data_IF_846482751066
#
_entry.id   IF_846482751066
#
_cell.length_a   1.000
_cell.length_b   1.000
_cell.length_c   1.000
_cell.angle_alpha   90.00
_cell.angle_beta   90.00
_cell.angle_gamma   90.00
#
_symmetry.space_group_name_H-M   'P 1'
#
loop_
_entity.id
_entity.type
_entity.pdbx_description
1 polymer ?
#
# COMPACT_ATOMS: atom_id res chain seq x y z
N UNK A 1 26.39 45.97 30.63
CA UNK A 1 25.96 45.31 32.10
C UNK A 1 26.31 44.06 31.83
N UNK A 2 27.54 43.44 32.57
CA UNK A 2 28.07 42.33 32.28
C UNK A 2 27.35 41.14 33.05
N UNK A 3 26.76 40.43 33.00
CA UNK A 3 25.86 38.71 33.22
C UNK A 3 27.05 38.12 34.73
N UNK A 4 27.09 38.02 35.41
CA UNK A 4 27.90 37.80 36.61
C UNK A 4 27.93 36.28 36.36
N UNK A 5 29.12 35.58 36.56
CA UNK A 5 29.34 34.11 36.79
C UNK A 5 28.80 33.76 37.25
N UNK A 6 28.14 33.67 38.12
CA UNK A 6 26.75 32.72 39.34
C UNK A 6 25.66 32.30 38.44
N UNK A 7 25.22 33.81 37.99
CA UNK A 7 24.03 33.52 37.19
C UNK A 7 24.15 32.61 36.18
N UNK A 8 25.10 32.70 34.98
CA UNK A 8 25.44 31.62 34.09
C UNK A 8 25.78 30.03 34.79
N UNK A 9 26.13 30.03 35.47
CA UNK A 9 25.94 28.15 36.36
C UNK A 9 24.85 27.70 37.24
N UNK A 10 23.93 28.78 37.47
CA UNK A 10 22.61 28.63 37.58
C UNK A 10 21.84 27.98 36.46
N UNK A 11 21.80 28.52 35.67
CA UNK A 11 21.18 28.01 33.80
C UNK A 11 22.05 26.92 33.69
N UNK A 12 23.06 26.64 34.08
CA UNK A 12 23.47 25.17 33.88
C UNK A 12 23.04 23.94 34.13
N UNK A 13 22.98 24.51 35.68
CA UNK A 13 22.37 23.34 36.68
C UNK A 13 20.82 23.06 36.44
N UNK A 14 20.23 23.50 35.67
CA UNK A 14 18.88 23.22 35.07
C UNK A 14 18.50 22.17 33.70
N UNK A 15 19.79 22.22 33.33
CA UNK A 15 19.67 21.75 32.27
C UNK A 15 19.77 19.77 32.08
N UNK A 16 19.86 19.39 33.39
CA UNK A 16 20.47 18.30 33.94
C UNK A 16 19.43 17.15 34.22
N UNK A 17 18.14 17.09 34.27
CA UNK A 17 17.39 16.90 34.71
C UNK A 17 16.20 16.67 33.28
N UNK A 18 16.64 16.16 31.89
CA UNK A 18 15.69 15.11 30.80
C UNK A 18 15.70 13.85 31.75
N UNK A 19 14.60 13.44 32.27
CA UNK A 19 14.15 12.20 32.68
C UNK A 19 14.80 11.30 31.32
N UNK A 20 15.98 10.78 31.36
CA UNK A 20 15.90 9.43 30.49
C UNK A 20 14.62 8.62 30.10
N UNK A 21 13.76 8.70 29.09
CA UNK A 21 13.24 8.12 29.23
C UNK A 21 13.61 6.71 28.80
N UNK A 22 13.43 5.58 29.30
CA UNK A 22 14.13 4.32 29.32
C UNK A 22 13.74 3.71 28.27
N UNK A 23 14.47 3.49 27.40
CA UNK A 23 14.80 3.05 26.09
C UNK A 23 13.67 1.82 25.81
N UNK A 24 12.67 1.52 26.30
CA UNK A 24 11.53 0.85 26.50
C UNK A 24 10.58 1.04 25.32
N UNK A 25 10.66 2.37 24.31
CA UNK A 25 9.48 2.88 23.64
C UNK A 25 10.11 2.17 22.13
N UNK A 26 10.97 1.52 22.25
CA UNK A 26 11.47 0.88 20.52
C UNK A 26 10.81 -0.35 20.23
N UNK A 27 9.83 -0.44 21.02
CA UNK A 27 9.13 -2.09 20.46
C UNK A 27 7.99 -1.41 19.98
N UNK A 28 8.07 -0.79 19.01
CA UNK A 28 6.52 -0.33 18.26
C UNK A 28 7.24 -1.21 17.41
N UNK A 29 5.99 -2.12 17.83
CA UNK A 29 5.65 -3.37 16.65
C UNK A 29 6.25 -3.49 14.79
N UNK A 30 7.02 -4.77 15.25
CA UNK A 30 7.77 -4.91 14.09
C UNK A 30 6.98 -5.36 12.89
N UNK A 31 7.24 -4.99 12.05
CA UNK A 31 6.29 -5.35 10.65
C UNK A 31 7.32 -6.36 9.73
N UNK A 32 8.36 -6.40 10.38
CA UNK A 32 8.94 -7.72 9.57
C UNK A 32 8.39 -9.08 10.35
N UNK A 33 7.33 -9.36 9.57
CA UNK A 33 6.42 -10.70 10.55
C UNK A 33 7.07 -11.89 10.38
N UNK A 34 8.27 -11.99 9.50
CA UNK A 34 9.10 -12.94 9.65
C UNK A 34 10.74 -13.22 8.81
N UNK A 35 11.78 -13.64 9.84
CA UNK A 35 13.13 -13.89 8.72
C UNK A 35 13.62 -14.97 8.81
N UNK A 36 13.53 -15.46 7.70
CA UNK A 36 13.51 -17.22 7.42
C UNK A 36 15.22 -17.21 6.74
N UNK A 37 16.10 -18.07 6.98
CA UNK A 37 17.24 -17.93 6.44
C UNK A 37 18.19 -16.89 7.32
N UNK A 38 19.68 -17.14 7.01
CA UNK A 38 20.97 -16.09 7.53
C UNK A 38 20.50 -15.32 6.70
N UNK A 39 19.96 -14.06 7.17
CA UNK A 39 19.85 -12.39 6.55
C UNK A 39 21.30 -11.97 6.26
N UNK A 40 21.56 -11.79 5.38
CA UNK A 40 22.94 -11.00 5.47
C UNK A 40 22.92 -9.43 5.83
N UNK A 41 24.08 -8.51 6.01
CA UNK A 41 24.16 -7.52 6.34
C UNK A 41 23.33 -6.42 5.48
N UNK A 42 23.01 -5.49 5.65
CA UNK A 42 22.32 -4.40 4.67
C UNK A 42 23.31 -3.84 3.73
N UNK A 43 24.77 -3.74 3.93
CA UNK A 43 25.53 -3.15 2.80
C UNK A 43 25.39 -4.33 1.94
N UNK A 44 25.44 -6.00 2.09
CA UNK A 44 25.69 -6.96 1.91
C UNK A 44 24.80 -6.77 0.42
N UNK A 45 23.69 -6.72 0.77
CA UNK A 45 22.22 -6.86 -0.26
C UNK A 45 22.34 -6.19 -1.25
N UNK A 46 22.30 -6.56 -2.47
CA UNK A 46 22.64 -5.71 -3.53
C UNK A 46 21.43 -6.36 -4.63
N UNK A 47 21.06 -7.73 -4.81
CA UNK A 47 20.03 -8.33 -5.58
C UNK A 47 18.85 -9.07 -4.83
N UNK A 48 17.59 -8.28 -5.02
CA UNK A 48 16.40 -8.70 -4.25
C UNK A 48 15.48 -9.03 -5.28
N UNK A 49 14.83 -9.56 -4.54
CA UNK A 49 13.66 -10.69 -5.32
C UNK A 49 12.34 -10.27 -4.60
N UNK A 50 11.19 -9.29 -5.35
CA UNK A 50 10.29 -9.41 -4.82
C UNK A 50 9.31 -11.12 -5.09
N UNK A 51 8.66 -11.27 -4.05
CA UNK A 51 8.07 -12.61 -4.30
C UNK A 51 6.24 -12.17 -4.75
N UNK A 52 5.68 -10.98 -4.94
CA UNK A 52 4.52 -11.07 -5.26
C UNK A 52 3.88 -9.54 -5.39
N UNK A 53 2.90 -9.01 -6.16
CA UNK A 53 2.77 -7.94 -6.44
C UNK A 53 3.26 -6.77 -5.16
N UNK A 54 2.23 -6.42 -4.00
CA UNK A 54 2.55 -5.51 -2.80
C UNK A 54 4.34 -5.41 -2.53
N UNK A 55 5.22 -6.28 -2.85
CA UNK A 55 6.05 -6.36 -2.67
C UNK A 55 7.55 -5.98 -3.60
N UNK A 56 6.24 -5.61 -4.91
CA UNK A 56 7.08 -5.06 -6.25
C UNK A 56 7.07 -3.23 -5.81
N UNK A 57 6.10 -2.94 -5.38
CA UNK A 57 5.65 -1.83 -4.87
C UNK A 57 6.36 -0.79 -3.65
N UNK A 58 6.73 -2.03 -2.88
CA UNK A 58 7.67 -1.88 -1.45
C UNK A 58 9.13 -1.40 -2.38
N UNK A 59 9.39 -2.28 -2.59
CA UNK A 59 10.76 -2.65 -3.42
C UNK A 59 11.13 -1.35 -4.71
N UNK A 60 10.30 -1.08 -5.74
CA UNK A 60 9.97 -0.21 -6.38
C UNK A 60 10.06 1.51 -5.75
N UNK A 61 9.77 1.63 -4.55
CA UNK A 61 9.63 2.48 -4.35
C UNK A 61 10.92 2.92 -3.47
N UNK A 62 11.08 1.84 -3.02
CA UNK A 62 12.81 1.72 -1.49
C UNK A 62 14.14 1.87 -2.24
N UNK A 63 13.61 1.10 -3.29
CA UNK A 63 15.32 0.06 -3.73
C UNK A 63 15.29 -0.46 -5.24
N UNK A 64 14.89 0.20 -6.37
CA UNK A 64 14.71 0.30 -7.47
C UNK A 64 15.84 -0.17 -8.20
N UNK A 65 16.73 0.01 -8.00
CA UNK A 65 18.38 -0.74 -8.07
C UNK A 65 18.40 -1.48 -7.80
N UNK A 66 18.05 -2.19 -6.88
CA UNK A 66 18.07 -3.48 -6.56
C UNK A 66 17.61 -4.53 -6.72
N UNK A 67 16.40 -4.27 -7.12
CA UNK A 67 15.15 -5.38 -7.79
C UNK A 67 15.74 -5.69 -8.94
N UNK A 68 15.55 -7.32 -9.11
CA UNK A 68 16.06 -7.87 -10.13
C UNK A 68 15.06 -8.38 -11.32
N UNK A 69 13.84 -7.80 -10.98
CA UNK A 69 12.81 -7.90 -12.30
C UNK A 69 11.52 -7.68 -10.71
N UNK A 70 10.40 -7.51 -11.60
CA UNK A 70 8.83 -7.84 -10.80
C UNK A 70 8.21 -9.10 -11.28
N UNK A 71 7.73 -9.26 -10.06
CA UNK A 71 7.19 -10.82 -9.74
C UNK A 71 5.94 -10.59 -11.03
N UNK A 72 4.91 -9.58 -10.94
CA UNK A 72 3.90 -9.57 -12.11
C UNK A 72 3.43 -8.31 -13.04
N UNK A 73 4.43 -6.79 -13.59
CA UNK A 73 4.21 -6.00 -13.90
C UNK A 73 4.91 -6.33 -14.64
N UNK A 74 4.43 -5.76 -16.02
CA UNK A 74 5.23 -5.71 -17.24
C UNK A 74 5.49 -4.01 -17.44
N UNK A 75 6.57 -3.26 -17.37
CA UNK A 75 6.54 -1.68 -17.68
C UNK A 75 7.18 -1.54 -18.86
N UNK A 76 7.15 -2.49 -19.86
CA UNK A 76 7.56 -2.16 -21.46
C UNK A 76 6.88 -1.15 -22.06
N UNK A 77 5.72 -1.05 -21.93
CA UNK A 77 4.78 -1.10 -22.41
C UNK A 77 4.21 0.56 -22.07
N UNK A 78 3.16 1.38 -22.74
CA UNK A 78 2.40 2.79 -22.40
C UNK A 78 2.12 2.98 -21.09
N UNK A 79 1.95 1.92 -20.02
CA UNK A 79 1.95 2.09 -18.74
C UNK A 79 2.99 2.37 -18.22
N UNK A 80 4.11 2.00 -18.07
CA UNK A 80 5.39 2.09 -18.04
C UNK A 80 6.09 3.47 -18.41
N UNK A 81 5.28 4.39 -19.54
CA UNK A 81 5.50 5.57 -19.57
C UNK A 81 5.90 6.70 -18.85
N UNK A 82 5.83 6.56 -17.45
CA UNK A 82 6.06 7.37 -16.94
C UNK A 82 6.89 7.19 -16.03
N UNK A 83 7.74 5.94 -16.05
CA UNK A 83 8.67 5.39 -15.12
C UNK A 83 10.01 5.56 -15.56
N UNK A 84 11.54 5.93 -15.17
CA UNK A 84 12.63 6.09 -16.03
C UNK A 84 12.67 4.71 -16.77
N UNK A 85 13.76 5.01 -17.62
CA UNK A 85 13.89 3.74 -18.61
C UNK A 85 14.67 2.78 -17.82
N UNK A 86 15.22 3.01 -16.89
CA UNK A 86 15.98 1.64 -15.88
C UNK A 86 15.05 0.92 -15.10
N UNK A 87 14.01 1.16 -15.06
CA UNK A 87 12.65 1.45 -14.12
C UNK A 87 11.74 -0.02 -15.36
N UNK A 88 11.61 0.54 -16.13
CA UNK A 88 10.54 -0.13 -17.49
C UNK A 88 11.86 -1.16 -17.85
N UNK A 89 13.50 -1.47 -18.24
CA UNK A 89 13.77 -2.73 -18.51
C UNK A 89 14.32 -4.08 -17.51
N UNK A 90 13.06 -3.78 -16.45
CA UNK A 90 13.00 -4.62 -15.25
C UNK A 90 12.15 -5.97 -15.76
N UNK A 91 13.18 -6.57 -16.24
CA UNK A 91 12.30 -7.96 -16.28
C UNK A 91 10.58 -8.81 -15.99
N UNK A 92 9.71 -9.08 -16.23
CA UNK A 92 9.16 -9.74 -15.39
C UNK A 92 9.22 -11.65 -14.90
N UNK A 93 9.36 -11.19 -13.73
CA UNK A 93 9.96 -13.07 -13.21
C UNK A 93 9.34 -14.03 -13.13
N UNK A 94 7.78 -13.64 -12.89
CA UNK A 94 7.02 -14.31 -12.34
C UNK A 94 6.85 -14.34 -10.11
N UNK A 95 6.06 -14.84 -9.99
CA UNK A 95 6.14 -14.68 -8.58
C UNK A 95 6.19 -15.97 -7.63
N UNK A 96 6.36 -15.75 -6.43
CA UNK A 96 6.72 -17.02 -5.19
C UNK A 96 5.12 -17.16 -4.94
N UNK A 97 4.37 -15.83 -4.49
CA UNK A 97 3.24 -15.62 -3.47
C UNK A 97 2.01 -15.09 -4.14
N UNK A 98 1.15 -15.66 -3.21
CA UNK A 98 -0.42 -15.13 -3.89
C UNK A 98 -0.70 -16.08 -4.62
N UNK A 99 -2.43 -15.95 -5.58
CA UNK A 99 -2.89 -16.98 -5.63
C UNK A 99 -2.40 -18.09 -6.77
N UNK A 100 -1.20 -18.19 -6.94
CA UNK A 100 -0.59 -19.04 -7.93
C UNK A 100 0.57 -18.88 -8.11
N UNK A 101 1.81 -19.59 -7.54
CA UNK A 101 2.95 -19.33 -7.88
C UNK A 101 3.69 -19.31 -9.31
N UNK A 102 4.08 -18.98 -10.08
CA UNK A 102 4.49 -18.84 -11.19
C UNK A 102 6.00 -18.70 -11.98
N UNK A 103 6.63 -18.36 -10.73
CA UNK A 103 8.29 -18.63 -10.45
C UNK A 103 8.94 -19.53 -10.10
N UNK A 104 9.67 -20.62 -10.96
CA UNK A 104 10.20 -21.76 -10.13
C UNK A 104 11.27 -21.39 -9.36
N UNK A 105 11.70 -22.68 -8.80
CA UNK A 105 12.81 -22.51 -7.62
C UNK A 105 14.09 -22.38 -8.32
N UNK A 106 14.18 -23.44 -9.20
CA UNK A 106 15.26 -23.47 -10.49
C UNK A 106 15.24 -22.11 -10.97
N UNK A 107 14.52 -21.27 -11.99
CA UNK A 107 14.75 -19.92 -11.78
C UNK A 107 15.22 -18.96 -10.99
N UNK A 108 14.80 -19.18 -9.92
CA UNK A 108 15.21 -18.03 -8.81
C UNK A 108 16.57 -18.53 -8.66
N UNK A 109 16.71 -19.70 -8.40
CA UNK A 109 18.18 -19.88 -8.48
C UNK A 109 19.41 -19.43 -9.33
N UNK A 110 18.99 -19.19 -10.51
CA UNK A 110 19.45 -18.75 -11.52
C UNK A 110 19.98 -17.53 -11.70
N UNK A 111 19.05 -16.88 -10.82
CA UNK A 111 19.21 -15.10 -10.73
C UNK A 111 20.19 -14.76 -9.72
N UNK A 112 20.48 -15.95 -8.92
CA UNK A 112 21.64 -15.93 -7.62
C UNK A 112 21.01 -14.59 -6.95
N UNK A 113 19.86 -14.66 -6.21
CA UNK A 113 19.28 -12.75 -5.47
C UNK A 113 19.84 -13.21 -4.09
N UNK A 114 20.66 -12.20 -3.72
CA UNK A 114 20.95 -12.05 -1.92
C UNK A 114 19.44 -12.70 -0.78
N UNK A 115 18.41 -12.31 -1.16
CA UNK A 115 17.24 -12.24 -0.38
C UNK A 115 16.40 -12.02 -1.41
N UNK A 116 14.67 -12.42 -0.67
CA UNK A 116 13.35 -12.55 -1.51
C UNK A 116 12.59 -11.74 -0.18
N UNK A 117 12.23 -10.74 -0.89
CA UNK A 117 11.21 -9.87 -0.18
C UNK A 117 9.87 -10.18 -0.32
N UNK A 118 8.85 -10.29 0.96
CA UNK A 118 7.12 -10.48 0.44
C UNK A 118 6.28 -9.29 1.30
N UNK A 119 5.61 -8.96 0.88
CA UNK A 119 4.69 -7.97 1.27
C UNK A 119 3.40 -7.93 1.57
N UNK A 120 2.25 -8.15 2.08
CA UNK A 120 1.06 -8.54 2.54
C UNK A 120 0.56 -8.74 3.20
N UNK A 121 -0.30 -10.22 3.31
CA UNK A 121 -1.12 -11.11 4.17
C UNK A 121 0.45 -12.07 4.71
N UNK A 122 0.83 -11.98 6.46
CA UNK A 122 1.61 -12.50 6.92
C UNK A 122 1.08 -13.75 7.94
N UNK A 123 -0.27 -14.43 7.50
CA UNK A 123 -0.45 -15.58 7.91
C UNK A 123 0.06 -16.92 8.37
N UNK A 124 -0.08 -18.01 8.45
CA UNK A 124 0.17 -18.79 8.66
C UNK A 124 0.50 -19.63 7.42
N UNK A 125 -0.21 -19.72 6.43
CA UNK A 125 0.21 -20.00 5.16
C UNK A 125 1.01 -19.55 4.25
N UNK A 126 1.57 -18.00 4.43
CA UNK A 126 2.31 -17.43 3.75
C UNK A 126 3.73 -17.41 4.53
N UNK A 127 3.84 -17.31 5.85
CA UNK A 127 4.61 -18.12 6.70
C UNK A 127 5.17 -19.47 6.55
N UNK A 128 4.45 -20.32 6.03
CA UNK A 128 4.89 -21.65 5.68
C UNK A 128 5.25 -21.40 4.82
N UNK A 129 5.28 -20.81 3.13
CA UNK A 129 5.63 -20.32 2.02
C UNK A 129 7.49 -19.98 2.30
N UNK A 130 7.09 -18.91 3.13
CA UNK A 130 8.27 -18.47 3.21
C UNK A 130 9.49 -19.20 3.98
N UNK A 131 8.93 -19.79 4.77
CA UNK A 131 10.18 -20.80 5.53
C UNK A 131 10.44 -21.85 4.50
N UNK A 132 9.53 -22.90 3.65
CA UNK A 132 9.74 -23.80 3.14
C UNK A 132 10.90 -23.16 2.00
N UNK A 133 10.48 -22.08 1.38
CA UNK A 133 10.90 -21.43 -0.44
C UNK A 133 12.86 -21.28 0.33
N UNK A 134 12.95 -20.72 1.52
CA UNK A 134 14.56 -20.74 2.26
C UNK A 134 15.07 -21.79 2.58
N UNK A 135 14.72 -22.44 3.02
CA UNK A 135 14.85 -23.77 3.22
C UNK A 135 15.30 -24.61 2.00
N UNK A 136 14.79 -24.45 0.71
CA UNK A 136 14.81 -25.10 -0.35
C UNK A 136 15.59 -24.93 -1.32
N UNK A 137 15.73 -23.26 -1.08
CA UNK A 137 16.75 -22.70 -1.74
C UNK A 137 18.07 -22.13 -1.48
N UNK A 138 18.11 -22.01 -0.04
CA UNK A 138 19.17 -21.51 0.89
C UNK A 138 18.88 -19.74 0.45
N UNK A 139 18.01 -19.32 0.35
CA UNK A 139 17.85 -17.70 -0.19
C UNK A 139 17.35 -17.01 1.02
N UNK A 140 17.62 -16.53 1.89
CA UNK A 140 16.83 -15.68 2.75
C UNK A 140 15.38 -15.19 2.86
N UNK A 141 14.48 -15.53 2.88
CA UNK A 141 13.03 -14.95 2.74
C UNK A 141 12.71 -14.09 4.20
N UNK A 142 12.39 -12.96 3.69
CA UNK A 142 11.69 -11.80 4.91
C UNK A 142 10.26 -11.40 4.06
N UNK A 143 9.46 -11.61 5.15
CA UNK A 143 8.26 -11.71 4.97
C UNK A 143 7.71 -10.54 6.10
N UNK A 144 7.01 -9.16 5.56
CA UNK A 144 6.59 -8.06 5.62
C UNK A 144 5.10 -8.14 5.94
N UNK A 145 4.25 -7.79 7.07
CA UNK A 145 3.01 -7.37 7.51
C UNK A 145 2.41 -6.36 6.46
N UNK A 146 1.65 -6.40 5.09
CA UNK A 146 1.47 -5.38 4.21
C UNK A 146 0.10 -4.31 4.53
N UNK A 147 -0.25 -4.23 6.01
CA UNK A 147 -0.94 -3.20 6.84
C UNK A 147 -0.92 -2.08 6.04
N UNK A 148 -2.12 -1.21 5.78
CA UNK A 148 -1.55 0.29 5.10
C UNK A 148 -1.26 1.18 5.95
N UNK A 149 -2.12 0.72 7.50
CA UNK A 149 -1.91 2.24 8.50
C UNK A 149 -0.57 1.62 8.93
N UNK A 150 0.38 0.52 8.82
CA UNK A 150 1.44 0.40 9.14
C UNK A 150 3.01 0.95 8.18
N UNK A 151 2.27 1.74 7.30
CA UNK A 151 3.38 1.76 5.57
C UNK A 151 4.44 2.41 6.33
N UNK A 152 4.46 3.66 7.43
CA UNK A 152 5.54 4.26 7.70
C UNK A 152 6.80 3.47 8.65
N UNK A 153 6.47 2.15 8.93
CA UNK A 153 6.86 1.30 9.63
C UNK A 153 7.72 0.35 9.02
N UNK A 154 6.57 -0.21 8.23
CA UNK A 154 7.25 -1.07 6.79
C UNK A 154 8.30 0.18 6.43
N UNK A 155 8.60 0.89 5.52
CA UNK A 155 9.21 2.03 5.01
C UNK A 155 10.77 1.42 5.73
N UNK A 156 10.35 2.10 7.07
CA UNK A 156 11.38 2.39 7.62
C UNK A 156 12.45 0.86 7.92
N UNK A 157 11.60 0.17 8.46
CA UNK A 157 12.23 -1.15 8.53
C UNK A 157 12.58 -1.83 7.53
N UNK A 158 12.47 -1.78 6.24
CA UNK A 158 12.72 -2.55 4.85
C UNK A 158 13.90 -1.60 4.89
N UNK A 159 13.32 -0.25 4.56
CA UNK A 159 14.77 0.66 4.43
C UNK A 159 16.29 0.42 4.85
N UNK A 160 16.15 0.33 6.24
CA UNK A 160 17.21 -0.15 7.19
C UNK A 160 17.79 -1.53 6.24
N UNK A 161 16.50 -2.45 6.63
CA UNK A 161 17.30 -3.42 6.09
C UNK A 161 18.07 -3.71 4.59
N UNK A 162 17.77 -2.99 3.59
CA UNK A 162 18.37 -2.43 2.25
C UNK A 162 19.11 -1.64 2.17
N UNK A 163 19.56 -0.66 3.49
CA UNK A 163 20.28 0.33 3.71
C UNK A 163 20.36 1.48 2.72
N UNK A 164 18.60 1.85 2.98
CA UNK A 164 18.12 2.79 2.17
C UNK A 164 17.23 3.97 2.97
N UNK A 165 17.85 3.96 4.01
CA UNK A 165 17.56 4.60 5.67
C UNK A 165 16.53 6.40 5.35
N UNK A 166 17.58 6.62 4.38
CA UNK A 166 17.24 8.69 4.39
C UNK A 166 16.04 8.32 3.49
N UNK A 167 16.07 7.57 1.98
CA UNK A 167 14.97 7.34 1.01
C UNK A 167 13.54 7.21 2.02
N UNK A 168 13.75 6.11 2.69
CA UNK A 168 13.14 5.27 3.74
C UNK A 168 12.42 6.39 4.62
N UNK A 169 13.16 7.01 5.10
CA UNK A 169 12.99 8.35 6.04
C UNK A 169 11.75 9.21 5.63
N UNK A 170 11.57 9.93 3.94
CA UNK A 170 11.39 11.14 3.50
C UNK A 170 10.02 10.05 3.08
N UNK A 171 9.91 9.22 2.40
CA UNK A 171 8.58 8.22 2.08
C UNK A 171 7.73 8.38 3.58
N UNK A 172 8.47 7.59 4.49
CA UNK A 172 7.86 7.28 6.02
C UNK A 172 6.88 8.71 6.40
N UNK A 173 7.74 9.67 6.29
CA UNK A 173 7.17 11.03 6.70
C UNK A 173 5.71 11.47 5.83
N UNK A 174 6.17 11.44 4.21
CA UNK A 174 4.97 11.57 3.37
C UNK A 174 3.39 10.71 4.01
N UNK A 175 3.66 9.21 4.33
CA UNK A 175 2.54 8.22 4.54
C UNK A 175 2.13 8.55 5.86
N UNK A 176 2.97 9.38 6.81
CA UNK A 176 2.78 9.34 8.37
C UNK A 176 1.44 10.58 7.86
N UNK A 177 1.80 11.30 6.81
CA UNK A 177 0.83 12.99 7.07
C UNK A 177 0.18 12.57 6.70
N UNK A 178 -0.19 11.77 5.38
CA UNK A 178 -1.76 11.40 4.61
C UNK A 178 -2.59 9.98 5.67
N UNK A 179 -1.81 9.13 6.06
CA UNK A 179 -2.33 8.90 7.20
C UNK A 179 -3.05 9.24 8.32
N UNK A 180 -2.47 10.47 8.83
CA UNK A 180 -3.13 11.71 10.15
C UNK A 180 -4.21 12.00 9.44
N UNK A 181 -3.86 12.74 8.39
CA UNK A 181 -5.22 13.25 7.82
C UNK A 181 -6.64 12.13 7.41
N UNK A 182 -5.93 11.33 7.16
CA UNK A 182 -7.28 10.09 6.74
C UNK A 182 -7.80 9.51 8.47
N UNK A 183 -6.96 9.61 9.58
CA UNK A 183 -7.74 9.91 10.79
C UNK A 183 -8.49 10.93 11.18
N UNK A 184 -7.92 12.09 10.97
CA UNK A 184 -8.76 13.07 11.39
C UNK A 184 -10.23 13.21 10.55
N UNK A 185 -10.43 12.91 9.25
CA UNK A 185 -10.92 12.33 8.71
C UNK A 185 -12.27 11.74 9.22
N UNK A 186 -11.97 10.59 9.65
CA UNK A 186 -12.42 9.56 10.20
C UNK A 186 -13.03 9.69 11.28
N UNK A 187 -12.55 10.68 12.29
CA UNK A 187 -12.64 10.49 13.82
C UNK A 187 -13.66 11.86 14.33
N UNK A 188 -13.51 12.87 12.70
CA UNK A 188 -14.67 14.17 12.48
C UNK A 188 -16.34 13.52 12.25
N UNK A 189 -17.14 13.86 13.53
CA UNK A 189 -18.23 13.19 13.88
C UNK A 189 -19.15 14.18 12.57
N UNK A 190 -18.62 14.89 11.63
CA UNK A 190 -19.59 15.90 10.71
C UNK A 190 -19.00 14.79 9.26
N UNK A 191 -18.20 14.34 8.97
CA UNK A 191 -17.85 13.90 7.90
C UNK A 191 -18.77 12.32 7.49
N UNK A 192 -19.24 12.72 6.45
CA UNK A 192 -19.84 11.26 5.57
C UNK A 192 -19.11 10.03 5.53
N UNK A 193 -19.41 9.20 6.29
CA UNK A 193 -19.47 7.57 6.52
C UNK A 193 -20.00 6.83 5.80
N UNK A 194 -20.55 6.33 4.72
CA UNK A 194 -21.20 5.83 3.79
C UNK A 194 -20.84 4.03 4.08
N UNK A 195 -22.04 3.27 4.36
CA UNK A 195 -21.76 1.98 4.09
C UNK A 195 -21.61 1.39 2.85
N UNK A 196 -20.48 0.93 2.41
CA UNK A 196 -20.17 1.01 1.34
C UNK A 196 -19.85 -0.63 0.61
N UNK A 197 -20.01 -0.84 -0.46
CA UNK A 197 -19.51 -2.16 -1.28
C UNK A 197 -18.55 -1.94 -2.39
N UNK A 198 -17.19 -2.89 -2.27
CA UNK A 198 -16.25 -3.04 -2.98
C UNK A 198 -16.56 -3.71 -4.13
N UNK A 199 -17.10 -3.22 -5.21
CA UNK A 199 -17.14 -4.21 -6.37
C UNK A 199 -15.67 -4.64 -7.28
N UNK A 200 -15.02 -5.97 -7.80
CA UNK A 200 -14.66 -6.33 -8.24
C UNK A 200 -15.01 -7.06 -9.29
N UNK A 201 -13.90 -7.36 -10.47
CA UNK A 201 -14.31 -8.36 -11.46
C UNK A 201 -15.41 -7.77 -12.43
N UNK A 202 -15.52 -8.23 -13.61
CA UNK A 202 -16.11 -7.19 -14.72
C UNK A 202 -17.62 -7.71 -14.43
N UNK A 203 -18.00 -8.26 -13.88
CA UNK A 203 -19.59 -8.60 -13.29
C UNK A 203 -19.88 -7.74 -12.04
N UNK A 204 -18.59 -7.36 -10.69
CA UNK A 204 -18.92 -6.68 -9.98
C UNK A 204 -19.10 -7.43 -8.67
N UNK A 205 -19.01 -8.70 -8.91
CA UNK A 205 -19.84 -9.44 -7.48
C UNK A 205 -18.64 -10.57 -7.13
N UNK A 206 -17.27 -10.13 -7.45
CA UNK A 206 -16.16 -10.17 -6.74
C UNK A 206 -16.21 -8.86 -5.17
N UNK A 207 -15.51 -9.38 -3.83
CA UNK A 207 -15.50 -7.69 -2.89
C UNK A 207 -14.38 -8.49 -1.95
N UNK A 208 -13.82 -7.83 -1.32
CA UNK A 208 -13.09 -7.74 -0.08
C UNK A 208 -14.32 -7.97 1.05
N UNK A 209 -13.80 -9.05 1.98
CA UNK A 209 -14.24 -8.68 3.04
C UNK A 209 -14.15 -7.73 4.06
N UNK A 210 -14.85 -7.33 4.69
CA UNK A 210 -14.22 -6.31 6.19
C UNK A 210 -13.07 -6.62 7.07
N UNK A 211 -12.39 -5.63 6.76
CA UNK A 211 -10.73 -5.85 7.54
C UNK A 211 -9.83 -6.61 6.67
N UNK A 212 -9.84 -6.75 5.63
CA UNK A 212 -9.05 -7.36 4.39
C UNK A 212 -8.12 -6.54 3.83
N UNK A 213 -7.02 -6.97 3.85
CA UNK A 213 -6.03 -5.79 2.72
C UNK A 213 -6.59 -5.05 1.79
N UNK A 214 -7.62 -6.19 1.13
CA UNK A 214 -7.98 -5.01 -0.26
C UNK A 214 -9.38 -4.09 0.22
N UNK A 215 -10.10 -3.87 1.35
CA UNK A 215 -10.62 -2.61 1.42
C UNK A 215 -10.43 -1.96 2.71
N UNK A 216 -8.84 -2.14 3.33
CA UNK A 216 -8.67 -1.55 4.43
C UNK A 216 -8.53 0.31 4.23
N UNK A 217 -7.48 0.52 3.01
CA UNK A 217 -7.91 1.55 2.33
C UNK A 217 -9.52 2.79 2.72
N UNK A 218 -10.32 2.38 2.23
CA UNK A 218 -11.64 2.43 2.33
C UNK A 218 -12.04 2.52 3.87
N UNK A 219 -11.94 1.45 4.64
CA UNK A 219 -12.16 1.58 6.09
C UNK A 219 -11.18 2.37 6.96
N UNK A 220 -9.93 2.79 6.56
CA UNK A 220 -9.85 3.58 7.48
C UNK A 220 -10.06 5.20 7.03
N UNK A 221 -10.73 5.48 5.81
CA UNK A 221 -11.56 6.74 6.57
C UNK A 221 -13.14 6.88 7.22
N UNK A 222 -12.96 5.25 7.64
CA UNK A 222 -14.14 5.19 8.83
C UNK A 222 -15.43 4.89 8.20
N UNK A 223 -15.19 4.46 6.57
CA UNK A 223 -16.80 4.06 5.66
C UNK A 223 -17.01 2.54 6.46
N UNK A 224 -17.84 1.88 6.43
CA UNK A 224 -18.65 0.71 6.63
C UNK A 224 -18.59 -0.46 5.65
N UNK A 225 -17.90 -1.46 5.66
CA UNK A 225 -17.74 -2.10 4.52
C UNK A 225 -19.19 -2.91 5.17
N UNK A 226 -20.01 -3.31 3.89
CA UNK A 226 -21.64 -4.06 4.06
C UNK A 226 -20.75 -5.72 3.87
N UNK A 227 -19.92 -6.22 3.25
CA UNK A 227 -19.45 -7.22 3.14
C UNK A 227 -18.48 -8.08 4.27
N UNK A 228 -19.35 -8.78 4.70
CA UNK A 228 -18.79 -9.89 5.92
C UNK A 228 -19.56 -11.06 6.14
N UNK A 229 -18.33 -11.98 6.44
CA UNK A 229 -18.73 -13.24 6.22
C UNK A 229 -18.14 -13.81 7.71
N UNK A 230 -18.42 -13.21 8.54
CA UNK A 230 -17.34 -13.99 10.34
C UNK A 230 -16.55 -13.39 10.17
N UNK A 231 -14.93 -14.08 10.76
CA UNK A 231 -13.68 -13.76 11.17
C UNK A 231 -13.01 -13.59 9.57
N UNK A 232 -13.66 -14.37 8.37
CA UNK A 232 -12.66 -14.03 7.22
C UNK A 232 -12.61 -13.44 6.85
N UNK A 233 -11.25 -12.57 6.33
CA UNK A 233 -10.70 -11.25 5.62
C UNK A 233 -10.02 -11.52 4.48
N UNK A 234 -10.86 -11.99 3.67
CA UNK A 234 -10.38 -12.48 2.56
C UNK A 234 -11.26 -11.79 0.72
N UNK A 235 -10.88 -12.21 0.03
CA UNK A 235 -11.69 -11.97 -1.20
C UNK A 235 -12.66 -13.40 -1.19
N UNK A 236 -14.03 -12.57 -1.73
CA UNK A 236 -15.09 -13.69 -2.23
C UNK A 236 -16.03 -13.25 -3.43
N UNK A 237 -16.74 -14.27 -3.45
CA UNK A 237 -17.81 -14.11 -4.49
C UNK A 237 -18.72 -13.88 -3.81
N UNK A 238 -19.92 -12.86 -4.30
CA UNK A 238 -21.19 -12.82 -3.56
C UNK A 238 -22.27 -12.62 -4.89
N UNK A 239 -23.25 -12.98 -4.50
CA UNK A 239 -24.54 -13.09 -4.92
C UNK A 239 -25.25 -11.65 -5.51
N UNK A 240 -26.42 -11.27 -6.38
CA UNK A 240 -26.72 -10.23 -6.23
C UNK A 240 -28.09 -9.69 -5.13
N UNK A 241 -28.15 -11.52 -4.97
CA UNK A 241 -29.43 -10.77 -3.72
C UNK A 241 -28.59 -10.70 -2.21
N UNK A 242 -27.08 -11.33 -2.09
CA UNK A 242 -26.20 -10.63 -0.95
C UNK A 242 -26.07 -9.07 -1.11
N UNK A 243 -26.56 -8.06 -2.12
CA UNK A 243 -26.00 -7.01 -2.54
C UNK A 243 -27.20 -6.23 -2.07
N UNK A 244 -28.32 -6.71 -2.70
CA UNK A 244 -29.66 -6.30 -2.39
C UNK A 244 -30.01 -6.14 -0.86
N UNK A 245 -29.69 -7.41 0.12
CA UNK A 245 -29.71 -7.36 1.26
C UNK A 245 -28.85 -6.67 2.04
N UNK A 246 -27.64 -5.99 1.66
CA UNK A 246 -26.74 -5.23 2.07
C UNK A 246 -27.03 -4.02 1.58
N UNK A 247 -27.72 -3.67 0.90
CA UNK A 247 -28.41 -2.86 0.47
C UNK A 247 -27.25 -0.96 0.64
N UNK A 248 -26.08 -1.37 -0.10
CA UNK A 248 -25.03 -0.38 0.22
C UNK A 248 -25.55 1.36 0.19
N UNK A 249 -24.98 2.51 0.49
CA UNK A 249 -25.06 3.20 0.38
C UNK A 249 -24.19 4.20 -0.69
N UNK A 250 -22.98 3.57 -1.20
CA UNK A 250 -21.86 3.73 -1.95
C UNK A 250 -21.57 2.70 -2.34
N UNK A 251 -21.04 2.46 -4.11
CA UNK A 251 -20.22 1.31 -4.47
C UNK A 251 -18.78 2.08 -5.37
N UNK A 252 -17.80 1.28 -5.02
CA UNK A 252 -16.27 1.85 -5.56
C UNK A 252 -15.95 0.59 -6.32
N UNK A 253 -15.82 1.02 -7.67
CA UNK A 253 -14.91 -0.09 -7.63
C UNK A 253 -13.76 0.72 -8.88
N UNK A 254 -12.30 0.11 -9.06
CA UNK A 254 -11.27 0.15 -10.06
C UNK A 254 -10.93 -0.28 -11.49
N UNK A 255 -12.52 -1.21 -11.70
CA UNK A 255 -12.30 -1.52 -13.02
C UNK A 255 -13.64 -1.27 -13.65
N UNK A 256 -13.20 -0.67 -14.88
CA UNK A 256 -14.17 -0.02 -16.01
C UNK A 256 -15.00 -1.06 -16.04
N UNK A 257 -14.69 -1.74 -16.71
CA UNK A 257 -15.77 -2.57 -16.97
C UNK A 257 -17.28 -2.99 -15.81
N UNK A 258 -16.75 -3.67 -14.53
CA UNK A 258 -17.07 -3.44 -13.76
C UNK A 258 -18.41 -2.25 -13.62
N UNK A 259 -17.53 -0.82 -13.35
CA UNK A 259 -18.33 0.27 -13.78
C UNK A 259 -19.47 0.18 -14.37
N UNK A 260 -19.16 0.24 -15.94
CA UNK A 260 -20.33 -0.37 -16.92
C UNK A 260 -21.31 -0.81 -16.76
N UNK A 261 -20.99 -2.15 -16.05
CA UNK A 261 -22.01 -3.47 -15.56
C UNK A 261 -22.38 -2.89 -14.39
N UNK A 262 -22.06 -2.36 -13.82
CA UNK A 262 -23.28 -1.30 -12.25
C UNK A 262 -23.65 -1.20 -12.23
N UNK A 263 -23.20 0.58 -13.60
CA UNK A 263 -24.34 1.61 -14.22
C UNK A 263 -25.25 1.31 -14.86
N UNK A 264 -25.30 0.85 -15.89
CA UNK A 264 -26.08 0.38 -16.78
C UNK A 264 -26.90 -1.14 -17.06
N UNK A 265 -26.55 -2.18 -16.22
CA UNK A 265 -27.29 -3.83 -15.91
C UNK A 265 -28.35 -3.20 -15.31
N UNK A 266 -29.63 -4.17 -16.02
CA UNK A 266 -30.77 -3.80 -15.24
C UNK A 266 -30.92 -4.73 -13.56
N UNK A 267 -29.78 -5.68 -13.61
CA UNK A 267 -29.93 -5.84 -12.18
C UNK A 267 -29.31 -5.17 -11.14
N UNK A 268 -28.22 -4.16 -11.53
CA UNK A 268 -28.25 -3.35 -10.67
C UNK A 268 -29.08 -2.02 -10.59
N UNK A 269 -30.15 -1.85 -11.09
CA UNK A 269 -30.59 -0.63 -10.86
C UNK A 269 -31.32 -0.97 -9.84
N UNK A 270 -31.78 -1.66 -9.10
CA UNK A 270 -32.64 -1.96 -7.60
C UNK A 270 -31.62 -1.79 -6.50
N UNK A 271 -30.44 -1.83 -6.74
CA UNK A 271 -29.21 -1.16 -5.71
C UNK A 271 -29.69 0.39 -5.38
N UNK A 272 -30.26 1.17 -3.78
CA UNK A 272 -29.90 1.84 -3.78
C UNK A 272 -28.77 3.21 -4.41
N UNK A 273 -27.33 2.25 -4.27
CA UNK A 273 -26.44 2.85 -4.45
C UNK A 273 -26.17 3.75 -6.08
N UNK A 274 -26.97 2.68 -6.84
CA UNK A 274 -26.97 2.56 -8.27
C UNK A 274 -27.84 3.68 -8.80
N UNK A 275 -29.07 3.65 -7.88
CA UNK A 275 -30.51 4.59 -8.13
C UNK A 275 -30.28 5.62 -7.72
N UNK A 276 -29.46 6.05 -6.85
CA UNK A 276 -28.81 7.25 -6.30
C UNK A 276 -27.63 7.95 -6.92
N UNK A 277 -26.91 6.96 -7.73
CA UNK A 277 -25.92 7.33 -8.71
C UNK A 277 -24.68 7.55 -7.97
N UNK A 278 -24.57 6.86 -6.72
CA UNK A 278 -23.60 6.67 -5.79
C UNK A 278 -22.30 5.58 -6.39
N UNK A 279 -22.13 5.98 -7.78
CA UNK A 279 -20.99 4.60 -7.76
C UNK A 279 -19.89 5.55 -8.42
N UNK A 280 -18.60 4.76 -7.46
CA UNK A 280 -17.37 5.76 -7.69
C UNK A 280 -16.34 4.76 -8.44
N UNK A 281 -15.84 5.32 -9.42
CA UNK A 281 -14.57 4.26 -10.49
C UNK A 281 -13.52 5.17 -9.32
N UNK A 282 -12.77 3.94 -9.14
CA UNK A 282 -11.46 4.62 -8.55
C UNK A 282 -10.73 3.87 -9.36
N UNK A 283 -10.18 3.80 -10.83
CA UNK A 283 -9.49 3.17 -11.57
C UNK A 283 -7.83 4.16 -11.52
N UNK A 284 -6.95 3.80 -11.57
CA UNK A 284 -5.34 4.35 -11.54
C UNK A 284 -4.55 3.82 -12.27
N UNK A 285 -3.11 5.21 -12.41
CA UNK A 285 -2.28 4.34 -13.71
C UNK A 285 -0.78 4.92 -12.12
N UNK A 286 0.16 3.76 -12.52
CA UNK A 286 0.08 2.85 -13.58
C UNK A 286 -0.57 1.27 -12.57
N UNK A 287 -0.77 1.75 -11.73
CA UNK A 287 -0.75 0.51 -10.58
C UNK A 287 -2.70 1.11 -10.01
N UNK A 288 -3.41 0.06 -9.48
CA UNK A 288 -4.71 0.63 -9.33
C UNK A 288 -4.21 1.52 -8.07
N UNK A 289 -5.46 2.00 -7.36
CA UNK A 289 -4.88 2.87 -6.35
C UNK A 289 -5.51 2.55 -4.76
N UNK A 290 -6.73 1.82 -5.01
CA UNK A 290 -6.91 0.73 -3.85
C UNK A 290 -6.60 -0.20 -3.49
N UNK A 291 -6.55 -1.43 -4.45
CA UNK A 291 -6.50 -2.76 -4.80
C UNK A 291 -5.43 -3.31 -5.69
N UNK A 292 -5.27 -2.77 -6.64
CA UNK A 292 -4.49 -3.88 -7.03
C UNK A 292 -2.89 -3.66 -7.97
N UNK A 293 -2.29 -3.92 -7.09
CA UNK A 293 -2.21 -4.63 -6.05
C UNK A 293 -2.53 -4.26 -4.58
N UNK A 294 -3.09 -4.63 -3.15
CA UNK A 294 -3.43 -4.24 -2.51
C UNK A 294 -1.92 -3.86 -1.24
N UNK A 295 -1.41 -2.56 -2.03
CA UNK A 295 0.34 -2.27 -2.00
C UNK A 295 0.10 -0.72 -1.39
N UNK A 296 1.27 -0.13 -1.12
CA UNK A 296 1.82 1.15 -1.00
C UNK A 296 0.91 2.30 -1.71
N UNK A 297 0.75 1.93 -2.81
CA UNK A 297 -0.35 2.84 -3.98
C UNK A 297 -1.47 3.22 -3.36
N UNK A 298 -2.17 2.31 -2.42
CA UNK A 298 -3.55 2.69 -1.25
C UNK A 298 -3.19 3.56 -0.74
N UNK A 299 -2.08 4.31 -0.39
CA UNK A 299 -1.68 5.68 0.06
C UNK A 299 -2.42 6.99 -0.79
N UNK A 300 -2.16 6.77 -2.08
CA UNK A 300 -2.92 7.55 -3.15
C UNK A 300 -4.37 7.28 -3.41
N UNK A 301 -4.67 6.31 -3.26
CA UNK A 301 -6.07 5.72 -3.25
C UNK A 301 -6.63 6.49 -2.08
N UNK A 302 -6.28 6.59 -1.01
CA UNK A 302 -6.76 7.48 -0.09
C UNK A 302 -6.90 8.68 -0.02
N UNK A 303 -5.94 9.56 -0.93
CA UNK A 303 -5.83 10.46 -0.91
C UNK A 303 -7.41 11.23 -2.08
N UNK A 304 -7.16 10.29 -2.86
CA UNK A 304 -8.24 10.53 -4.04
C UNK A 304 -9.74 9.66 -3.21
N UNK A 305 -9.51 8.82 -2.63
CA UNK A 305 -11.59 8.58 -1.72
C UNK A 305 -11.50 9.97 -1.14
N UNK A 306 -11.13 10.06 -0.34
CA UNK A 306 -11.42 10.76 0.16
C UNK A 306 -11.46 12.95 -0.15
N UNK A 307 -10.85 12.96 -1.45
CA UNK A 307 -11.31 14.13 -2.28
C UNK A 307 -12.54 13.70 -2.63
N UNK A 308 -13.13 13.02 -2.67
CA UNK A 308 -14.68 12.99 -3.20
C UNK A 308 -15.53 13.67 -1.61
N UNK A 309 -15.18 13.40 -1.06
CA UNK A 309 -16.12 14.05 0.68
C UNK A 309 -15.81 14.88 1.02
N UNK A 310 -14.71 15.70 1.15
CA UNK A 310 -13.56 16.54 1.74
C UNK A 310 -12.68 17.40 0.62
N UNK A 311 -13.30 18.59 0.59
CA UNK A 311 -13.06 20.08 -0.05
C UNK A 311 -11.54 20.20 0.08
N UNK A 312 -11.07 20.29 1.54
CA UNK A 312 -9.92 20.33 1.66
C UNK A 312 -8.72 19.58 1.17
N UNK A 313 -8.48 17.95 1.19
CA UNK A 313 -8.21 16.88 0.43
C UNK A 313 -8.38 17.06 -1.11
N UNK A 314 -9.44 17.69 -1.64
CA UNK A 314 -9.71 17.94 -2.89
C UNK A 314 -8.68 18.81 -3.75
N UNK A 315 -8.52 20.19 -2.80
CA UNK A 315 -7.34 20.93 -2.91
C UNK A 315 -6.27 20.33 -3.03
N UNK A 316 -5.92 19.52 -2.14
CA UNK A 316 -4.54 18.92 -2.21
C UNK A 316 -3.99 18.04 -2.83
N UNK A 317 -5.10 17.15 -3.28
CA UNK A 317 -5.13 15.90 -4.42
C UNK A 317 -3.69 15.91 -5.51
N UNK A 318 -3.94 17.05 -6.11
CA UNK A 318 -2.58 17.74 -7.12
C UNK A 318 -1.34 17.60 -6.48
N UNK A 319 -1.20 18.14 -5.34
CA UNK A 319 0.53 18.31 -4.51
C UNK A 319 0.69 16.75 -4.28
N UNK A 320 -0.14 15.97 -3.09
CA UNK A 320 -0.14 14.44 -3.14
C UNK A 320 0.14 13.73 -4.15
N UNK A 321 -0.37 13.81 -5.56
CA UNK A 321 -0.08 12.76 -5.77
C UNK A 321 1.13 13.40 -7.02
N UNK A 322 1.93 14.19 -6.96
CA UNK A 322 3.14 14.60 -7.78
C UNK A 322 4.11 14.27 -6.75
N UNK A 323 3.64 14.69 -5.16
CA UNK A 323 4.73 13.93 -4.78
C UNK A 323 4.48 12.98 -3.96
N UNK A 324 3.76 11.94 -4.39
CA UNK A 324 3.91 10.49 -4.38
C UNK A 324 4.53 9.64 -5.58
N UNK A 325 4.69 10.49 -6.42
CA UNK A 325 5.00 9.88 -7.67
C UNK A 325 6.76 10.30 -7.77
N UNK A 326 7.17 11.52 -7.16
CA UNK A 326 8.33 12.27 -6.96
C UNK A 326 9.14 10.60 -5.72
N UNK A 327 8.49 10.89 -4.86
CA UNK A 327 8.93 9.92 -3.64
C UNK A 327 8.66 8.51 -3.92
N UNK A 328 8.06 8.27 -4.23
CA UNK A 328 7.74 5.98 -4.14
C UNK A 328 7.80 5.77 -5.56
N UNK A 329 7.50 6.56 -7.29
CA UNK A 329 7.68 6.10 -8.28
C UNK A 329 9.27 7.00 -9.07
N UNK A 330 10.10 7.76 -8.10
CA UNK A 330 10.92 8.41 -8.75
C UNK A 330 10.74 8.76 -10.01
N UNK A 331 9.57 9.76 -10.11
CA UNK A 331 9.09 10.11 -11.47
C UNK A 331 8.57 11.70 -11.08
N UNK A 332 8.71 12.87 -11.54
CA UNK A 332 8.16 13.72 -11.86
C UNK A 332 7.76 14.69 -13.06
N UNK A 333 6.20 14.40 -12.47
CA UNK A 333 5.27 14.52 -13.55
C UNK A 333 4.98 16.18 -13.39
N UNK A 334 4.51 16.03 -14.74
CA UNK A 334 4.16 17.43 -15.67
C UNK A 334 2.89 17.76 -15.63
N UNK A 335 2.56 18.36 -16.33
CA UNK A 335 0.79 19.19 -16.07
C UNK A 335 -0.23 18.15 -16.56
N UNK A 336 0.39 17.47 -17.97
CA UNK A 336 -0.12 16.98 -18.68
C UNK A 336 -0.11 15.45 -18.41
N UNK A 337 0.52 14.82 -17.75
CA UNK A 337 0.58 13.92 -17.16
C UNK A 337 -0.35 13.31 -15.68
N UNK A 338 -0.17 14.55 -14.74
CA UNK A 338 -0.89 14.75 -13.88
C UNK A 338 -2.57 15.08 -13.93
N UNK A 339 -2.81 15.34 -14.89
CA UNK A 339 -4.33 15.62 -15.52
C UNK A 339 -4.93 14.48 -15.47
N UNK A 340 -3.71 13.93 -16.93
CA UNK A 340 -4.31 12.49 -17.36
C UNK A 340 -4.75 11.22 -16.29
N UNK A 341 -3.55 11.79 -15.31
CA UNK A 341 -3.64 10.69 -14.02
C UNK A 341 -4.98 11.05 -12.92
N UNK A 342 -5.31 12.28 -13.28
CA UNK A 342 -6.46 12.83 -12.17
C UNK A 342 -8.23 12.68 -12.88
N UNK A 343 -7.73 12.61 -14.26
CA UNK A 343 -8.73 12.24 -15.35
C UNK A 343 -9.49 11.07 -15.24
N UNK A 344 -8.65 10.21 -15.12
CA UNK A 344 -8.59 8.86 -15.25
C UNK A 344 -10.14 8.06 -14.45
N UNK A 345 -10.95 8.69 -13.82
CA UNK A 345 -11.85 7.92 -12.87
C UNK A 345 -13.04 8.73 -13.47
#
# INVERSE_FOLDING_TARGET
>A
MGMNRRTFLSYLATLSALPLLPASFAYAFDRIAGRFGPVPEPSDIQRVISAGPPADLLLLALAPEKLLGFSSFDLSGETGALFSETVRRLPRLGRLSGRASTLSLEKLLTLNPDIIIDCGSADETYRSLAQRTSQQTGVPYVLVDGGLQDTPTQLRQVGQLLNVTTRAGLQAQFADAILQRANAYRTNAQTEKPRFYFARGAMGLETGLRGSLHTEAVELLGFENVATAGELKTLTQVSMEHILRWNPDLIITQDVQSYQNITHSEQWQSVQAVAQQRVILMSGLPFGWLDAPPGLNRLLGLCRLQSHFDPVAAQQLKSDTRTFFHLFYHTDLDDAQLELLLRVA
#
